data_IF_728201244037
#
_entry.id   IF_728201244037
#
_cell.length_a   1.000
_cell.length_b   1.000
_cell.length_c   1.000
_cell.angle_alpha   90.00
_cell.angle_beta   90.00
_cell.angle_gamma   90.00
#
_symmetry.space_group_name_H-M   'P 1'
#
loop_
_entity.id
_entity.type
_entity.pdbx_description
1 polymer ?
#
# COMPACT_ATOMS: atom_id res chain seq x y z
N UNK A 1 34.69 -28.98 16.92
CA UNK A 1 34.05 -29.92 17.85
C UNK A 1 34.56 -29.72 18.87
N UNK A 2 34.34 -28.84 19.71
CA UNK A 2 35.07 -28.62 21.01
C UNK A 2 34.06 -29.41 22.18
N UNK A 3 34.15 -30.67 22.87
CA UNK A 3 34.09 -31.44 23.96
C UNK A 3 34.37 -30.74 25.20
N UNK A 4 34.12 -30.17 26.14
CA UNK A 4 34.38 -29.49 27.29
C UNK A 4 33.74 -30.09 28.16
N UNK A 5 34.93 -31.51 28.58
CA UNK A 5 34.57 -32.29 29.99
C UNK A 5 35.00 -31.77 31.12
N UNK A 6 34.21 -31.02 32.34
CA UNK A 6 34.77 -30.13 33.96
C UNK A 6 34.17 -31.31 34.92
N UNK A 7 34.95 -32.48 34.88
CA UNK A 7 34.93 -33.09 36.26
C UNK A 7 35.10 -31.82 37.27
N UNK A 8 33.86 -32.22 38.09
CA UNK A 8 33.70 -31.23 39.99
C UNK A 8 34.03 -32.75 41.04
N UNK A 9 34.62 -33.25 41.38
CA UNK A 9 34.60 -34.16 42.46
C UNK A 9 34.49 -33.02 43.69
N UNK A 10 33.28 -33.69 43.99
CA UNK A 10 33.95 -33.71 46.19
C UNK A 10 32.47 -34.80 46.53
N UNK A 11 33.25 -35.80 47.22
CA UNK A 11 33.09 -36.86 47.94
C UNK A 11 32.04 -36.46 48.63
N UNK A 12 30.54 -37.13 48.96
CA UNK A 12 29.80 -38.56 49.21
C UNK A 12 28.54 -39.35 49.25
N UNK A 13 28.98 -40.83 49.01
CA UNK A 13 27.95 -41.22 48.69
C UNK A 13 26.46 -41.14 48.51
N UNK A 14 26.02 -41.26 47.59
CA UNK A 14 24.62 -41.83 46.96
C UNK A 14 24.04 -41.80 45.92
N UNK A 15 24.32 -42.29 44.84
CA UNK A 15 23.38 -42.30 43.28
C UNK A 15 22.40 -42.35 43.77
N UNK A 16 21.87 -41.24 43.24
CA UNK A 16 20.46 -40.45 42.67
C UNK A 16 20.85 -40.23 41.46
N UNK A 17 20.27 -40.98 40.43
CA UNK A 17 20.08 -40.47 38.88
C UNK A 17 18.80 -39.97 38.68
N UNK A 18 18.43 -38.72 38.90
CA UNK A 18 17.81 -37.55 39.01
C UNK A 18 17.58 -37.23 37.21
N UNK A 19 16.59 -38.54 36.38
CA UNK A 19 16.15 -38.24 35.34
C UNK A 19 15.21 -36.47 35.07
N UNK A 20 15.53 -35.54 34.93
CA UNK A 20 15.08 -34.22 34.82
C UNK A 20 14.51 -34.26 32.93
N UNK A 21 13.43 -35.07 33.02
CA UNK A 21 12.53 -35.01 31.45
C UNK A 21 12.16 -33.38 31.79
N UNK A 22 12.61 -32.58 31.21
CA UNK A 22 12.13 -31.02 31.33
C UNK A 22 11.41 -31.08 29.85
N UNK A 23 10.15 -31.12 29.67
CA UNK A 23 9.15 -31.08 28.91
C UNK A 23 9.00 -29.91 27.48
N UNK A 24 8.76 -30.48 26.68
CA UNK A 24 8.00 -29.34 25.78
C UNK A 24 8.53 -27.76 26.11
N UNK A 25 9.74 -27.82 24.91
CA UNK A 25 10.15 -26.36 24.18
C UNK A 25 8.83 -26.18 23.06
N UNK A 26 7.90 -25.20 23.60
CA UNK A 26 7.11 -25.46 22.51
C UNK A 26 8.15 -24.12 21.56
N UNK A 27 7.68 -24.00 20.07
CA UNK A 27 8.20 -23.85 19.26
C UNK A 27 7.95 -22.16 19.58
N UNK A 28 9.37 -21.38 19.55
CA UNK A 28 9.01 -20.03 19.64
C UNK A 28 8.42 -19.38 18.20
N UNK A 29 7.35 -19.48 18.82
CA UNK A 29 5.95 -18.72 18.02
C UNK A 29 7.13 -17.05 17.85
N UNK A 30 7.89 -17.04 16.66
CA UNK A 30 8.73 -15.69 16.43
C UNK A 30 7.69 -14.04 17.09
N UNK A 31 8.11 -13.49 18.11
CA UNK A 31 7.24 -11.89 18.27
C UNK A 31 7.84 -11.90 16.90
N UNK A 32 7.01 -11.73 15.94
CA UNK A 32 7.32 -10.44 14.38
C UNK A 32 7.16 -8.99 15.18
N UNK A 33 8.05 -8.63 15.27
CA UNK A 33 7.78 -6.83 15.40
C UNK A 33 6.40 -5.97 14.98
N UNK A 34 5.84 -5.83 15.80
CA UNK A 34 4.67 -4.86 15.75
C UNK A 34 5.01 -3.71 14.83
N UNK A 35 6.30 -2.69 15.34
CA UNK A 35 6.10 -1.67 14.91
C UNK A 35 6.51 -1.32 13.37
N UNK A 36 6.77 -2.25 12.71
CA UNK A 36 7.19 -2.48 11.23
C UNK A 36 5.74 -2.35 10.46
N UNK A 37 4.87 -3.42 10.82
CA UNK A 37 3.27 -3.37 10.16
C UNK A 37 2.44 -2.43 10.03
N UNK A 38 2.47 -1.84 11.44
CA UNK A 38 1.94 -0.47 11.45
C UNK A 38 2.04 0.63 10.91
N UNK A 39 3.74 0.75 10.92
CA UNK A 39 4.04 1.74 9.86
C UNK A 39 3.54 1.42 8.64
N UNK A 40 3.88 -0.26 8.45
CA UNK A 40 3.17 0.02 6.57
C UNK A 40 1.96 0.34 6.11
N UNK A 41 0.93 -0.09 7.40
CA UNK A 41 -0.32 0.47 7.13
C UNK A 41 -0.66 1.98 7.41
N UNK A 42 0.21 2.51 7.57
CA UNK A 42 -0.55 3.95 7.69
C UNK A 42 0.01 4.91 6.81
N UNK A 43 1.16 4.28 6.13
CA UNK A 43 2.04 4.81 4.63
C UNK A 43 1.03 4.07 3.20
N UNK A 44 0.50 3.36 3.48
CA UNK A 44 -0.47 2.77 2.50
C UNK A 44 -1.59 3.53 2.45
N UNK A 45 -2.50 3.88 3.57
CA UNK A 45 -3.05 4.73 3.60
C UNK A 45 -3.24 5.98 3.41
N UNK A 46 -2.28 6.74 3.90
CA UNK A 46 -1.27 8.01 3.76
C UNK A 46 -1.38 8.11 1.84
N UNK A 47 -0.99 7.14 0.99
CA UNK A 47 -0.94 6.98 -0.46
C UNK A 47 -2.59 7.01 -1.03
N UNK A 48 -3.56 5.57 -0.58
CA UNK A 48 -4.74 5.62 -1.23
C UNK A 48 -5.44 7.63 -0.91
N UNK A 49 -5.29 8.15 0.47
CA UNK A 49 -5.45 9.17 0.85
C UNK A 49 -5.34 10.01 -0.27
N UNK A 50 -4.23 10.62 -0.87
CA UNK A 50 -3.12 11.09 -1.66
C UNK A 50 -3.55 10.87 -3.43
N UNK A 51 -4.17 9.39 -3.46
CA UNK A 51 -4.57 8.82 -4.30
C UNK A 51 -5.96 9.32 -5.00
N UNK A 52 -7.11 9.59 -3.75
CA UNK A 52 -8.44 9.97 -4.00
C UNK A 52 -7.89 11.46 -4.41
N UNK A 53 -7.71 11.99 -3.36
CA UNK A 53 -6.74 14.05 -3.75
C UNK A 53 -6.70 13.86 -5.17
N UNK A 54 -5.83 12.90 -5.95
CA UNK A 54 -5.55 13.31 -7.23
C UNK A 54 -6.48 12.90 -8.22
N UNK A 55 -7.56 11.95 -7.81
CA UNK A 55 -8.34 11.58 -9.05
C UNK A 55 -9.72 12.71 -9.05
N UNK A 56 -9.62 13.25 -7.70
CA UNK A 56 -11.06 14.50 -7.15
C UNK A 56 -10.10 15.97 -8.31
N UNK A 57 -8.84 16.50 -8.31
CA UNK A 57 -8.34 17.23 -9.04
C UNK A 57 -7.99 17.08 -10.72
N UNK A 58 -8.30 15.64 -11.20
CA UNK A 58 -8.04 15.15 -12.13
C UNK A 58 -9.60 15.31 -12.51
N UNK A 59 -10.95 14.68 -12.28
CA UNK A 59 -12.38 15.22 -12.07
C UNK A 59 -12.15 16.65 -12.30
N UNK A 60 -11.70 17.36 -11.28
CA UNK A 60 -12.32 18.82 -11.83
C UNK A 60 -11.75 19.76 -12.79
N UNK A 61 -10.27 19.02 -13.48
CA UNK A 61 -9.46 19.74 -14.46
C UNK A 61 -10.07 19.60 -15.77
N UNK A 62 -10.95 17.65 -15.74
CA UNK A 62 -11.86 17.37 -17.07
C UNK A 62 -13.05 18.16 -16.89
N UNK A 63 -14.01 18.94 -15.72
CA UNK A 63 -15.28 19.00 -15.76
C UNK A 63 -14.77 20.71 -16.45
N UNK A 64 -13.76 21.45 -16.07
CA UNK A 64 -13.29 22.79 -16.63
C UNK A 64 -12.92 22.66 -18.37
N UNK A 65 -12.14 21.33 -18.61
CA UNK A 65 -12.34 21.44 -20.03
C UNK A 65 -13.37 21.19 -20.76
N UNK A 66 -14.43 19.86 -20.42
CA UNK A 66 -15.59 19.89 -20.73
C UNK A 66 -16.48 21.33 -20.49
N UNK A 67 -16.13 22.40 -19.86
CA UNK A 67 -17.11 23.25 -20.03
C UNK A 67 -16.37 24.22 -21.43
N UNK A 68 -14.90 24.82 -21.34
CA UNK A 68 -14.26 25.04 -22.30
C UNK A 68 -14.45 24.90 -23.20
N UNK A 69 -14.89 23.31 -23.88
CA UNK A 69 -15.43 22.80 -25.14
C UNK A 69 -16.73 22.73 -25.44
N UNK A 70 -17.86 22.93 -24.60
CA UNK A 70 -19.11 22.76 -24.64
C UNK A 70 -19.56 22.87 -26.19
N UNK A 71 -18.77 23.73 -26.90
CA UNK A 71 -19.26 23.88 -28.29
C UNK A 71 -18.39 22.50 -29.27
N UNK A 72 -17.63 22.15 -28.66
CA UNK A 72 -17.21 20.94 -29.75
C UNK A 72 -17.58 19.56 -29.05
N UNK A 73 -18.79 19.17 -29.53
CA UNK A 73 -19.61 17.80 -29.00
C UNK A 73 -18.57 16.86 -29.39
N UNK A 74 -17.64 16.47 -29.71
CA UNK A 74 -16.82 15.22 -29.89
C UNK A 74 -15.69 15.60 -29.16
N UNK A 75 -15.26 16.32 -28.59
CA UNK A 75 -13.93 16.37 -27.66
C UNK A 75 -14.87 16.73 -25.97
N UNK A 76 -16.17 17.04 -26.28
CA UNK A 76 -16.79 17.14 -25.01
C UNK A 76 -17.07 15.73 -24.37
N UNK A 77 -17.62 14.99 -25.27
CA UNK A 77 -18.11 13.64 -25.25
C UNK A 77 -16.67 12.58 -24.91
N UNK A 78 -15.38 12.86 -25.42
CA UNK A 78 -14.18 12.34 -25.06
C UNK A 78 -13.72 12.84 -24.20
N UNK A 79 -13.97 13.26 -23.28
CA UNK A 79 -13.66 13.54 -21.95
C UNK A 79 -14.34 13.63 -20.88
N UNK A 80 -15.80 13.51 -21.29
CA UNK A 80 -16.85 13.16 -19.99
C UNK A 80 -16.57 11.75 -20.31
N UNK A 81 -16.33 10.60 -21.08
CA UNK A 81 -15.61 9.36 -20.99
C UNK A 81 -14.58 9.38 -20.35
N UNK A 82 -13.53 10.08 -20.29
CA UNK A 82 -12.73 10.04 -19.10
C UNK A 82 -13.15 10.31 -17.65
N UNK A 83 -14.01 11.46 -17.50
CA UNK A 83 -14.55 11.57 -16.39
C UNK A 83 -15.75 10.36 -15.63
N UNK A 84 -15.79 9.95 -16.61
CA UNK A 84 -16.47 8.39 -16.09
C UNK A 84 -16.27 7.93 -15.23
N UNK A 85 -14.66 7.46 -15.77
CA UNK A 85 -13.75 6.49 -15.78
C UNK A 85 -12.82 6.97 -14.67
N UNK A 86 -12.68 8.27 -14.06
CA UNK A 86 -12.04 8.70 -12.87
C UNK A 86 -12.91 8.45 -11.61
N UNK A 87 -14.29 9.15 -12.19
CA UNK A 87 -15.11 9.23 -11.13
C UNK A 87 -15.46 6.96 -10.73
N UNK A 88 -15.31 6.88 -11.77
CA UNK A 88 -15.47 5.29 -10.71
C UNK A 88 -14.10 4.59 -10.44
N UNK A 89 -12.94 5.11 -10.69
CA UNK A 89 -11.84 4.45 -10.03
C UNK A 89 -11.68 5.44 -8.77
N UNK A 90 -11.99 6.91 -8.69
CA UNK A 90 -12.69 7.46 -7.10
C UNK A 90 -13.26 6.95 -6.37
N UNK A 91 -14.21 5.96 -6.29
CA UNK A 91 -15.09 5.36 -6.02
C UNK A 91 -14.29 3.88 -5.45
N UNK A 92 -14.24 3.44 -6.09
CA UNK A 92 -13.63 2.37 -5.79
C UNK A 92 -11.69 2.53 -4.56
N UNK A 93 -11.04 3.77 -4.75
CA UNK A 93 -10.28 3.93 -4.30
C UNK A 93 -11.26 4.59 -2.60
N UNK A 94 -11.84 5.33 -2.93
CA UNK A 94 -12.87 5.58 -0.89
C UNK A 94 -13.72 4.40 -0.65
N UNK A 95 -13.92 3.27 -1.70
CA UNK A 95 -14.32 2.42 -0.77
C UNK A 95 -13.19 1.57 -0.15
N UNK A 96 -12.28 1.40 -0.38
CA UNK A 96 -11.01 0.91 -0.17
C UNK A 96 -10.30 1.42 1.06
N UNK A 97 -10.14 2.86 1.00
CA UNK A 97 -10.29 3.78 2.19
C UNK A 97 -11.59 3.28 3.72
N UNK A 98 -12.24 2.90 3.04
CA UNK A 98 -13.72 3.09 4.05
C UNK A 98 -13.45 1.50 5.29
N UNK A 99 -13.01 0.68 3.76
CA UNK A 99 -12.70 -0.79 3.89
C UNK A 99 -11.67 -1.21 4.94
N UNK A 100 -10.86 -0.12 5.07
CA UNK A 100 -9.58 -0.07 6.10
C UNK A 100 -8.77 -1.13 6.17
N UNK A 101 -7.57 -1.41 6.88
CA UNK A 101 -6.53 -2.43 7.03
C UNK A 101 -6.69 -3.56 6.42
N UNK A 102 -8.36 -4.38 6.27
CA UNK A 102 -8.08 -5.48 5.54
C UNK A 102 -8.18 -5.62 3.97
N UNK A 103 -8.62 -4.17 3.39
CA UNK A 103 -8.34 -4.05 2.09
C UNK A 103 -6.65 -3.51 1.52
N UNK A 104 -6.43 -2.57 2.21
CA UNK A 104 -4.77 -2.23 2.14
C UNK A 104 -3.87 -4.01 2.42
N UNK A 105 -4.18 -4.60 2.77
CA UNK A 105 -3.21 -5.51 2.60
C UNK A 105 -3.55 -6.14 0.95
N UNK A 106 -4.29 -5.89 0.31
CA UNK A 106 -4.78 -6.88 -1.05
C UNK A 106 -3.94 -5.68 -1.89
N UNK A 107 -3.96 -4.43 -1.71
CA UNK A 107 -3.61 -3.26 -3.06
C UNK A 107 -1.98 -2.78 -2.61
N UNK A 108 -1.81 -2.68 -1.32
CA UNK A 108 -0.11 -2.13 -1.43
C UNK A 108 0.43 -3.82 -0.43
N UNK A 109 0.29 -4.87 -1.18
CA UNK A 109 0.55 -6.17 -0.55
C UNK A 109 2.42 -6.23 -0.54
N UNK A 110 3.09 -5.26 -1.07
CA UNK A 110 4.64 -4.93 -0.54
C UNK A 110 5.15 -3.32 -0.26
N UNK A 111 6.07 -3.44 0.27
CA UNK A 111 6.79 -2.02 0.90
C UNK A 111 7.02 -1.15 -0.01
N UNK A 112 7.36 -2.16 -1.00
CA UNK A 112 8.06 -1.08 -2.31
C UNK A 112 7.02 -0.91 -2.95
N UNK A 113 5.72 -1.30 -3.25
CA UNK A 113 4.57 -0.61 -3.58
C UNK A 113 3.95 0.90 -3.10
N UNK A 114 4.42 1.19 -1.77
CA UNK A 114 4.29 2.28 -1.19
C UNK A 114 5.23 3.84 -2.36
N UNK A 115 6.55 3.42 -2.02
CA UNK A 115 7.64 3.84 -2.92
C UNK A 115 7.17 4.10 -4.39
N UNK A 116 7.05 3.03 -5.29
CA UNK A 116 6.47 3.15 -6.72
C UNK A 116 5.47 4.02 -6.79
N UNK A 117 4.41 4.28 -5.78
CA UNK A 117 2.93 4.70 -6.10
C UNK A 117 2.86 6.07 -5.76
N UNK A 118 3.59 6.08 -4.49
CA UNK A 118 3.72 7.94 -3.63
C UNK A 118 3.66 8.83 -4.70
N UNK A 119 5.21 8.67 -5.73
CA UNK A 119 5.86 9.51 -6.19
C UNK A 119 4.87 9.38 -7.60
N UNK A 120 4.33 8.65 -8.30
CA UNK A 120 3.33 8.56 -9.33
C UNK A 120 2.24 9.55 -9.02
N UNK A 121 1.24 9.50 -7.76
CA UNK A 121 0.07 10.24 -7.32
C UNK A 121 0.35 11.57 -7.05
N UNK A 122 1.43 11.61 -6.93
CA UNK A 122 2.22 13.28 -6.49
C UNK A 122 2.46 13.81 -8.03
N UNK A 123 3.28 13.10 -8.75
CA UNK A 123 3.49 13.78 -10.27
C UNK A 123 1.86 14.20 -11.01
N UNK A 124 1.02 13.14 -10.41
CA UNK A 124 -0.53 13.45 -11.40
C UNK A 124 -0.70 14.56 -11.02
N UNK A 125 -1.37 14.80 -9.27
CA UNK A 125 -2.10 15.89 -8.90
C UNK A 125 -1.14 17.41 -8.79
N UNK A 126 0.23 16.91 -9.32
CA UNK A 126 0.95 18.16 -9.94
C UNK A 126 0.70 18.52 -11.34
N UNK A 127 0.13 17.23 -12.70
CA UNK A 127 0.42 17.87 -13.99
C UNK A 127 -1.05 18.26 -13.97
N UNK A 128 -2.28 17.39 -12.83
CA UNK A 128 -3.69 18.27 -13.18
C UNK A 128 -3.73 19.42 -12.90
N UNK A 129 -3.02 19.82 -11.97
CA UNK A 129 -3.59 21.73 -11.69
C UNK A 129 -3.00 22.18 -12.85
N UNK A 130 -1.85 21.83 -13.50
CA UNK A 130 -1.11 22.65 -14.54
C UNK A 130 -1.92 22.94 -16.12
N UNK A 131 -2.01 24.06 -16.42
CA UNK A 131 -2.70 24.17 -17.43
C UNK A 131 -2.20 23.33 -19.08
N UNK A 132 -2.69 22.74 -19.27
CA UNK A 132 -2.30 22.06 -20.86
C UNK A 132 -2.01 20.73 -20.70
N UNK A 133 -1.86 20.14 -19.39
CA UNK A 133 -0.85 18.92 -18.52
C UNK A 133 -2.03 18.16 -18.21
N UNK A 134 -3.39 18.33 -18.46
CA UNK A 134 -4.14 16.94 -18.05
C UNK A 134 -3.82 15.63 -19.01
N UNK A 135 -3.86 15.49 -20.21
CA UNK A 135 -3.51 14.27 -20.79
C UNK A 135 -2.42 13.79 -20.47
N UNK A 136 -1.13 14.49 -19.57
CA UNK A 136 -0.02 14.23 -18.86
C UNK A 136 -0.85 13.24 -17.44
N UNK A 137 -1.59 14.17 -16.67
CA UNK A 137 -1.94 13.33 -15.70
C UNK A 137 -3.10 11.97 -16.00
N UNK A 138 -4.02 12.41 -16.82
CA UNK A 138 -4.66 10.54 -17.59
C UNK A 138 -3.80 9.79 -17.51
N UNK A 139 -2.75 10.05 -18.36
CA UNK A 139 -1.63 8.90 -18.55
C UNK A 139 -1.22 8.65 -17.31
N UNK A 140 -0.89 9.20 -16.33
CA UNK A 140 -0.32 8.76 -15.25
C UNK A 140 -1.20 8.03 -14.32
N UNK A 141 -2.39 8.38 -14.29
CA UNK A 141 -3.62 7.57 -13.80
C UNK A 141 -3.48 6.21 -14.37
N UNK A 142 -3.48 6.02 -15.53
CA UNK A 142 -3.46 4.83 -16.62
C UNK A 142 -2.22 3.92 -15.43
N UNK A 143 -0.73 4.74 -15.17
CA UNK A 143 -0.15 3.80 -14.83
C UNK A 143 -0.46 4.21 -13.35
N UNK A 144 -0.79 4.30 -12.58
CA UNK A 144 -1.30 4.12 -11.28
C UNK A 144 -2.36 3.08 -11.48
N UNK A 145 -3.25 2.63 -12.21
CA UNK A 145 -4.16 1.93 -12.32
C UNK A 145 -3.24 0.34 -12.75
N UNK A 146 -2.28 0.51 -13.11
CA UNK A 146 -1.07 -0.60 -13.80
C UNK A 146 -1.04 -0.90 -12.05
N UNK A 147 -0.04 -0.56 -11.69
CA UNK A 147 0.68 -0.92 -10.12
C UNK A 147 -0.45 -1.07 -9.49
N UNK A 148 -1.74 -0.51 -9.31
CA UNK A 148 -2.89 -0.82 -8.39
C UNK A 148 -3.53 -2.44 -9.00
N UNK A 149 -2.76 -2.79 -9.87
CA UNK A 149 -3.77 -3.73 -10.74
C UNK A 149 -4.98 -3.74 -10.48
N UNK A 150 -5.62 -2.83 -10.79
CA UNK A 150 -7.20 -2.34 -10.86
C UNK A 150 -7.91 -2.98 -12.69
N UNK A 151 -7.04 -3.38 -13.59
CA UNK A 151 -7.20 -3.64 -14.94
C UNK A 151 -8.18 -5.04 -14.78
#
# INVERSE_FOLDING_TARGET
>A
MDVQFRQTTRSSDTKSVIASMSGNKRPALGRVSKPAVERDVADAMMTLRALAQAYEQVADSLLDQIHDHADNLKTAQALSRHLDWVGARAQLVDSFIKAGDCALSYICTSQDAHDRLMPLVQLTAHNATMPGRLPVALFLMEKIDEELRLV
#
